data_IF_970710256160
#
_entry.id   IF_970710256160
#
_cell.length_a   1.000
_cell.length_b   1.000
_cell.length_c   1.000
_cell.angle_alpha   90.00
_cell.angle_beta   90.00
_cell.angle_gamma   90.00
#
_symmetry.space_group_name_H-M   'P 1'
#
loop_
_entity.id
_entity.type
_entity.pdbx_description
1 polymer ?
#
# COMPACT_ATOMS: atom_id res chain seq x y z
N UNK A 1 -14.36 -1.43 -5.46
CA UNK A 1 -15.21 -3.01 -5.14
C UNK A 1 -15.12 -3.13 -3.68
N UNK A 2 -13.49 -3.05 -3.19
CA UNK A 2 -13.28 -3.07 -1.47
C UNK A 2 -13.12 -1.75 -1.14
N UNK A 3 -13.65 -0.55 -1.45
CA UNK A 3 -13.23 0.63 -0.89
C UNK A 3 -14.57 1.09 0.24
N UNK A 4 -15.50 0.59 0.29
CA UNK A 4 -16.15 0.68 1.80
C UNK A 4 -15.47 -0.22 2.78
N UNK A 5 -14.99 -1.63 3.00
CA UNK A 5 -14.40 -2.00 3.41
C UNK A 5 -12.89 -1.55 3.76
N UNK A 6 -12.11 -0.92 2.81
CA UNK A 6 -10.88 -0.36 3.16
C UNK A 6 -11.10 0.82 3.92
N UNK A 7 -12.02 2.08 3.90
CA UNK A 7 -12.39 2.47 4.81
C UNK A 7 -12.43 1.85 6.20
N UNK A 8 -13.57 1.66 5.90
CA UNK A 8 -13.67 0.72 7.64
C UNK A 8 -12.73 0.49 8.31
N UNK A 9 -11.83 -0.66 7.63
CA UNK A 9 -10.58 -1.16 8.47
C UNK A 9 -9.68 0.36 8.86
N UNK A 10 -9.41 0.77 7.60
CA UNK A 10 -8.58 2.14 7.79
C UNK A 10 -8.64 3.08 9.60
N UNK A 11 -10.39 3.24 9.40
CA UNK A 11 -10.99 3.99 10.50
C UNK A 11 -10.62 3.28 11.65
N UNK A 12 -10.73 1.58 11.82
CA UNK A 12 -10.47 0.79 12.71
C UNK A 12 -8.96 0.59 13.17
N UNK A 13 -8.27 1.10 12.42
CA UNK A 13 -6.80 1.40 12.42
C UNK A 13 -6.44 -0.48 12.37
N UNK A 14 -7.12 -1.00 11.67
CA UNK A 14 -6.37 -1.94 11.27
C UNK A 14 -5.20 -2.31 10.83
N UNK A 15 -4.39 -3.70 11.34
CA UNK A 15 -2.99 -3.98 10.70
C UNK A 15 -3.28 -4.00 8.90
N UNK A 16 -1.98 -3.30 8.86
CA UNK A 16 -1.45 -2.90 7.52
C UNK A 16 0.32 -3.70 7.22
N UNK A 17 0.34 -4.10 5.99
CA UNK A 17 1.38 -4.40 5.23
C UNK A 17 2.86 -3.64 4.81
N UNK A 18 3.53 -3.37 5.37
CA UNK A 18 4.35 -2.55 5.14
C UNK A 18 4.63 -1.21 5.10
N UNK A 19 5.11 -0.17 4.43
CA UNK A 19 5.14 0.74 4.45
C UNK A 19 4.12 1.85 3.89
N UNK A 20 3.04 0.85 3.13
CA UNK A 20 1.76 1.14 1.83
C UNK A 20 0.47 1.76 2.53
N UNK A 21 0.24 1.34 3.97
CA UNK A 21 -1.37 1.42 4.57
C UNK A 21 -1.91 1.00 4.00
N UNK A 22 -1.71 -0.25 3.16
CA UNK A 22 -2.60 -1.46 3.06
C UNK A 22 -2.89 -2.45 3.46
N UNK A 23 -4.55 -2.08 4.36
CA UNK A 23 -4.55 -3.04 5.03
C UNK A 23 -4.74 -4.86 5.13
N UNK A 24 -3.88 -5.54 6.09
CA UNK A 24 -3.50 -6.65 5.79
C UNK A 24 -3.86 -8.20 5.91
N UNK A 25 -5.60 -7.81 6.15
CA UNK A 25 -6.64 -8.33 6.10
C UNK A 25 -7.20 -8.75 5.12
N UNK A 26 -7.52 -8.44 3.84
CA UNK A 26 -7.57 -8.93 2.41
C UNK A 26 -6.37 -9.46 2.12
N UNK A 27 -4.74 -9.09 1.87
CA UNK A 27 -3.57 -9.93 1.54
C UNK A 27 -3.90 -10.92 1.97
N UNK A 28 -3.95 -11.37 3.05
CA UNK A 28 -3.71 -12.65 3.86
C UNK A 28 -4.96 -13.42 3.89
N UNK A 29 -6.20 -12.96 3.52
CA UNK A 29 -7.31 -13.86 2.80
C UNK A 29 -7.02 -14.68 1.67
N UNK A 30 -6.27 -13.79 0.55
CA UNK A 30 -6.29 -13.86 -0.62
C UNK A 30 -5.11 -14.64 -1.10
N UNK A 31 -4.46 -14.40 -0.42
CA UNK A 31 -2.93 -15.74 0.13
C UNK A 31 -3.42 -16.89 0.48
N UNK A 32 -4.36 -16.99 1.88
CA UNK A 32 -4.55 -18.09 2.06
C UNK A 32 -5.31 -18.91 0.88
N UNK A 33 -6.35 -18.65 0.48
CA UNK A 33 -6.81 -19.15 -0.94
C UNK A 33 -5.75 -20.02 -2.04
N UNK A 34 -5.02 -18.69 -2.48
CA UNK A 34 -3.70 -19.10 -2.84
C UNK A 34 -2.47 -20.22 -2.93
N UNK A 35 -2.68 -20.58 -1.10
CA UNK A 35 -1.72 -21.09 -0.86
C UNK A 35 -2.56 -22.02 -0.36
N UNK A 36 -3.63 -22.38 -0.36
CA UNK A 36 -4.13 -24.03 0.27
C UNK A 36 -4.28 -25.14 -0.86
N UNK A 37 -3.53 -26.35 -0.06
CA UNK A 37 -3.99 -27.43 -1.36
C UNK A 37 -5.27 -27.88 -0.97
N UNK A 38 -5.22 -28.67 -2.15
CA UNK A 38 -6.81 -29.18 -2.08
C UNK A 38 -8.05 -28.92 -2.25
N UNK A 39 -7.90 -27.31 -3.03
CA UNK A 39 -8.92 -26.53 -3.26
C UNK A 39 -9.82 -26.92 -4.53
N UNK A 40 -10.96 -27.23 -4.12
CA UNK A 40 -11.53 -27.73 -5.33
C UNK A 40 -13.14 -27.39 -5.59
N UNK A 41 -13.59 -26.40 -5.29
CA UNK A 41 -14.70 -25.37 -5.24
C UNK A 41 -14.63 -23.91 -4.83
N UNK A 42 -15.76 -22.84 -5.40
CA UNK A 42 -15.45 -21.76 -5.24
C UNK A 42 -16.12 -21.50 -3.48
N UNK A 43 -16.78 -22.12 -2.67
CA UNK A 43 -17.47 -22.47 -1.66
C UNK A 43 -16.24 -22.58 -0.48
N UNK A 44 -15.70 -23.59 -0.86
CA UNK A 44 -14.19 -23.72 -0.01
C UNK A 44 -13.29 -22.19 0.04
N UNK A 45 -13.26 -21.33 -0.71
CA UNK A 45 -12.29 -20.51 -1.33
C UNK A 45 -12.94 -19.13 -0.28
N UNK A 46 -14.25 -18.98 -0.65
CA UNK A 46 -15.24 -18.07 0.12
C UNK A 46 -14.67 -18.13 1.38
N UNK A 47 -15.03 -19.82 2.05
CA UNK A 47 -14.86 -20.31 3.90
C UNK A 47 -13.33 -20.02 4.19
N UNK A 48 -12.44 -19.87 3.08
CA UNK A 48 -10.96 -19.90 4.09
C UNK A 48 -10.49 -18.42 3.86
N UNK A 49 -10.97 -17.34 3.02
CA UNK A 49 -10.58 -16.32 3.26
C UNK A 49 -11.89 -15.56 4.02
N UNK A 50 -12.61 -16.02 4.28
CA UNK A 50 -13.63 -15.33 5.21
C UNK A 50 -12.14 -15.55 6.82
N UNK A 51 -12.49 -16.99 7.24
CA UNK A 51 -11.44 -17.57 8.36
C UNK A 51 -9.99 -16.32 8.38
N UNK A 52 -9.76 -16.28 7.74
CA UNK A 52 -8.39 -15.39 7.34
C UNK A 52 -8.71 -14.12 7.82
N UNK A 53 -9.66 -13.91 6.82
CA UNK A 53 -10.12 -12.53 7.10
C UNK A 53 -10.36 -11.92 8.34
N UNK A 54 -11.24 -12.60 9.02
CA UNK A 54 -11.59 -12.70 10.60
C UNK A 54 -10.67 -12.16 11.46
N UNK A 55 -9.46 -13.33 11.49
CA UNK A 55 -8.41 -12.96 11.82
C UNK A 55 -7.88 -11.23 12.43
N UNK A 56 -8.04 -10.50 11.30
CA UNK A 56 -7.35 -9.03 11.29
C UNK A 56 -8.96 -8.00 11.67
N UNK A 57 -10.21 -8.45 11.89
CA UNK A 57 -11.38 -8.01 11.80
C UNK A 57 -12.44 -8.87 13.02
N UNK A 58 -11.88 -9.01 13.87
CA UNK A 58 -13.21 -10.32 14.89
C UNK A 58 -14.13 -9.26 14.94
N UNK A 59 -14.39 -7.74 15.38
CA UNK A 59 -15.45 -7.22 15.87
C UNK A 59 -16.17 -6.45 15.06
N UNK A 60 -16.05 -6.56 13.34
CA UNK A 60 -17.18 -5.73 13.07
C UNK A 60 -17.46 -6.48 12.18
N UNK A 61 -18.67 -7.56 12.47
CA UNK A 61 -19.53 -8.22 11.22
C UNK A 61 -19.80 -7.74 10.11
N UNK A 62 -20.08 -5.88 10.05
CA UNK A 62 -20.95 -5.54 9.22
C UNK A 62 -19.05 -5.97 7.88
N UNK A 63 -18.37 -5.62 7.94
CA UNK A 63 -17.48 -5.65 7.02
C UNK A 63 -17.36 -7.43 7.48
N UNK A 64 -17.12 -7.87 7.87
CA UNK A 64 -17.61 -9.29 7.41
C UNK A 64 -18.55 -10.08 6.47
N UNK A 65 -19.35 -9.13 6.60
CA UNK A 65 -20.69 -9.58 5.77
C UNK A 65 -20.04 -8.72 4.34
N UNK A 66 -19.82 -7.61 4.07
CA UNK A 66 -19.84 -6.71 2.49
C UNK A 66 -18.57 -7.72 2.42
N UNK A 67 -17.60 -8.79 3.11
CA UNK A 67 -16.47 -8.97 2.54
C UNK A 67 -17.01 -10.50 2.15
N UNK A 68 -17.72 -10.41 2.98
CA UNK A 68 -18.55 -12.35 1.88
C UNK A 68 -19.27 -11.93 1.30
N UNK A 69 -19.76 -11.12 0.89
CA UNK A 69 -21.13 -10.99 -0.06
C UNK A 69 -20.37 -10.90 -1.85
N UNK A 70 -18.82 -10.10 -1.33
CA UNK A 70 -18.10 -10.11 -2.57
C UNK A 70 -17.11 -11.32 -2.80
N UNK A 71 -17.11 -12.23 -2.03
CA UNK A 71 -16.30 -13.37 -2.53
C UNK A 71 -17.41 -14.48 -2.67
N UNK A 72 -18.60 -14.02 -2.56
CA UNK A 72 -19.55 -15.09 -3.03
C UNK A 72 -19.99 -14.38 -4.34
N UNK A 73 -19.75 -13.78 -4.61
CA UNK A 73 -20.16 -12.99 -5.76
C UNK A 73 -18.61 -13.61 -6.86
N UNK A 74 -17.58 -13.19 -6.44
CA UNK A 74 -16.28 -13.71 -7.46
C UNK A 74 -16.10 -14.99 -7.29
N UNK A 75 -16.28 -16.13 -6.49
CA UNK A 75 -16.01 -17.49 -6.45
C UNK A 75 -16.63 -18.77 -6.36
N UNK A 76 -18.53 -17.95 -6.37
CA UNK A 76 -19.64 -18.79 -6.51
C UNK A 76 -19.16 -19.32 -8.14
N UNK A 77 -19.90 -20.36 -8.20
CA UNK A 77 -19.83 -21.25 -9.25
C UNK A 77 -18.67 -21.52 -10.03
N UNK A 78 -17.22 -21.29 -9.99
CA UNK A 78 -16.07 -21.75 -10.05
C UNK A 78 -15.90 -23.14 -9.63
N UNK A 79 -15.75 -24.26 -10.59
CA UNK A 79 -15.11 -25.41 -10.12
C UNK A 79 -13.80 -25.88 -10.98
N UNK A 80 -12.81 -24.96 -9.88
CA UNK A 80 -11.15 -25.91 -10.69
C UNK A 80 -10.67 -24.85 -9.40
N UNK A 81 -9.59 -25.70 -9.32
CA UNK A 81 -8.66 -24.80 -8.42
C UNK A 81 -7.84 -24.57 -9.21
N UNK A 82 -7.46 -24.21 -10.19
CA UNK A 82 -6.32 -23.04 -11.25
C UNK A 82 -7.08 -21.67 -11.45
N UNK A 83 -8.73 -21.89 -11.94
CA UNK A 83 -9.29 -21.06 -12.10
C UNK A 83 -9.34 -20.04 -10.75
N UNK A 84 -10.10 -20.59 -9.76
CA UNK A 84 -10.15 -19.88 -8.23
C UNK A 84 -8.95 -19.11 -8.06
N UNK A 85 -7.21 -19.83 -7.89
CA UNK A 85 -6.37 -19.68 -7.48
C UNK A 85 -6.01 -18.13 -8.23
N UNK A 86 -6.00 -18.02 -9.60
CA UNK A 86 -6.21 -17.13 -10.77
C UNK A 86 -7.09 -15.93 -10.56
N UNK A 87 -7.93 -16.06 -10.07
CA UNK A 87 -9.13 -15.19 -9.62
C UNK A 87 -8.31 -14.24 -8.16
N UNK A 88 -7.98 -15.27 -7.06
CA UNK A 88 -7.13 -14.75 -6.00
C UNK A 88 -6.22 -14.05 -6.35
N UNK A 89 -5.79 -14.41 -6.96
CA UNK A 89 -4.47 -13.86 -7.72
C UNK A 89 -4.47 -12.03 -8.26
N UNK A 90 -5.87 -12.02 -8.65
CA UNK A 90 -6.30 -10.96 -9.39
C UNK A 90 -7.19 -10.22 -8.32
N UNK A 91 -7.91 -10.13 -7.48
CA UNK A 91 -8.42 -10.07 -6.25
C UNK A 91 -7.47 -9.68 -5.13
N UNK A 92 -6.36 -9.92 -4.91
CA UNK A 92 -5.13 -9.49 -4.19
C UNK A 92 -4.49 -8.32 -4.80
N UNK A 93 -4.29 -8.59 -5.83
CA UNK A 93 -3.67 -7.21 -6.73
C UNK A 93 -4.96 -5.95 -7.02
N UNK A 94 -6.13 -6.16 -6.95
CA UNK A 94 -7.23 -5.30 -6.98
C UNK A 94 -7.49 -4.40 -5.61
N UNK A 95 -7.15 -5.75 -4.49
CA UNK A 95 -7.49 -5.28 -3.19
C UNK A 95 -6.14 -3.96 -2.72
N UNK A 96 -4.63 -4.50 -3.25
CA UNK A 96 -3.42 -3.49 -3.60
C UNK A 96 -3.62 -2.15 -4.27
N UNK A 97 -4.44 -2.60 -5.38
CA UNK A 97 -4.31 -0.83 -6.41
C UNK A 97 -5.57 -0.23 -5.31
N UNK A 98 -6.57 -0.76 -5.07
CA UNK A 98 -7.59 0.31 -4.86
C UNK A 98 -7.64 1.05 -3.31
N UNK A 99 -6.32 -0.22 -2.00
CA UNK A 99 -5.80 0.54 -0.79
C UNK A 99 -4.58 1.68 -1.08
N UNK A 100 -3.93 1.80 -2.20
CA UNK A 100 -2.52 2.55 -2.35
C UNK A 100 -3.88 3.58 -3.47
N UNK A 101 -4.76 3.31 -4.05
CA UNK A 101 -5.51 4.52 -4.42
C UNK A 101 -6.37 5.66 -3.72
N UNK A 102 -6.75 4.88 -2.61
CA UNK A 102 -7.48 5.27 -1.10
C UNK A 102 -6.06 5.70 -0.06
N UNK A 103 -5.64 5.05 0.62
CA UNK A 103 -4.19 5.49 1.44
C UNK A 103 -3.30 6.12 1.20
N UNK A 104 -2.37 5.93 -0.10
CA UNK A 104 -1.55 6.39 -0.55
C UNK A 104 -1.21 8.11 0.14
N UNK A 105 -0.26 8.23 0.99
CA UNK A 105 0.35 9.14 1.13
C UNK A 105 1.03 10.01 -0.25
N UNK A 106 0.20 11.18 -0.51
CA UNK A 106 0.67 11.66 -1.92
C UNK A 106 1.75 12.67 -1.98
N UNK A 107 2.88 12.01 -1.16
CA UNK A 107 4.09 12.43 -1.29
C UNK A 107 4.74 12.80 -3.28
N UNK A 108 3.55 13.60 -3.40
CA UNK A 108 4.10 14.57 -4.75
C UNK A 108 5.98 14.72 -4.62
N UNK A 109 6.74 13.74 -5.08
CA UNK A 109 7.84 14.81 -5.32
C UNK A 109 7.67 15.96 -6.52
N UNK A 110 7.07 16.93 -6.21
CA UNK A 110 7.32 17.78 -6.50
C UNK A 110 9.03 18.47 -7.17
N UNK A 111 9.01 18.34 -7.98
CA UNK A 111 10.33 18.77 -8.70
C UNK A 111 10.21 20.73 -8.93
N UNK A 112 10.68 20.94 -8.27
CA UNK A 112 10.35 22.73 -7.95
C UNK A 112 11.75 23.50 -9.12
N UNK A 113 11.71 24.24 -10.31
CA UNK A 113 12.81 24.68 -10.68
C UNK A 113 12.50 26.09 -10.43
N UNK A 114 13.98 26.76 -9.81
CA UNK A 114 13.68 28.12 -9.45
C UNK A 114 15.06 28.78 -10.12
N UNK A 115 15.25 30.21 -10.52
CA UNK A 115 16.31 30.44 -11.34
C UNK A 115 16.79 31.32 -10.12
N UNK A 116 18.20 31.63 -10.43
CA UNK A 116 19.14 32.72 -9.21
C UNK A 116 20.21 33.11 -10.53
N UNK A 117 20.71 33.98 -9.66
CA UNK A 117 21.65 34.41 -10.30
C UNK A 117 22.89 33.95 -10.07
N UNK A 118 24.65 33.66 -11.22
CA UNK A 118 25.38 33.17 -11.11
C UNK A 118 26.34 33.29 -9.68
N UNK A 119 25.95 34.80 -9.20
CA UNK A 119 26.80 34.91 -7.78
C UNK A 119 25.73 34.32 -6.73
N UNK A 120 24.54 34.41 -6.40
CA UNK A 120 24.02 33.42 -5.88
C UNK A 120 23.59 32.12 -5.87
N UNK A 121 23.65 31.59 -7.42
CA UNK A 121 23.92 30.24 -7.14
C UNK A 121 25.95 29.96 -6.19
N UNK A 122 26.98 30.18 -7.16
CA UNK A 122 28.06 30.03 -6.63
C UNK A 122 28.11 30.37 -4.75
N UNK A 123 27.60 31.48 -4.08
CA UNK A 123 27.36 31.61 -2.58
C UNK A 123 26.61 30.01 -2.10
N UNK A 124 25.63 29.89 -2.56
CA UNK A 124 24.28 28.66 -2.24
C UNK A 124 25.85 27.66 -2.34
N UNK A 125 26.35 27.26 -3.50
CA UNK A 125 27.18 25.89 -3.37
C UNK A 125 28.40 25.99 -2.40
N UNK A 126 29.14 27.37 -2.41
CA UNK A 126 30.23 27.12 -1.09
C UNK A 126 29.79 26.75 0.18
N UNK A 127 27.93 27.69 0.67
CA UNK A 127 27.53 27.09 1.81
C UNK A 127 27.16 25.52 1.91
N UNK A 128 26.95 25.15 0.69
CA UNK A 128 26.19 23.75 0.67
C UNK A 128 27.48 22.77 1.17
N UNK A 129 28.83 23.40 0.01
CA UNK A 129 29.79 22.46 0.52
C UNK A 129 30.42 22.54 1.92
N UNK A 130 30.52 23.66 2.11
CA UNK A 130 30.67 23.52 3.87
C UNK A 130 29.86 22.70 4.66
N UNK A 131 28.72 22.25 4.61
CA UNK A 131 27.56 21.94 5.68
C UNK A 131 27.57 20.31 4.92
N UNK A 132 28.55 20.05 3.81
CA UNK A 132 28.28 18.89 3.20
C UNK A 132 27.16 18.30 2.55
N UNK A 133 26.59 19.33 2.28
CA UNK A 133 25.36 19.13 1.45
C UNK A 133 24.88 19.36 0.07
N UNK A 134 24.51 18.62 -0.49
CA UNK A 134 23.82 19.35 -2.47
C UNK A 134 23.46 20.26 -2.41
N UNK A 135 23.36 21.07 -3.38
CA UNK A 135 22.60 22.19 -2.88
C UNK A 135 20.95 22.46 -3.04
N UNK A 136 20.34 21.09 -3.50
CA UNK A 136 18.97 20.64 -2.99
C UNK A 136 18.35 20.61 -1.68
N UNK A 137 19.23 19.73 -1.10
CA UNK A 137 19.47 19.52 0.19
C UNK A 137 19.69 20.50 1.08
N UNK A 138 20.63 21.39 1.02
CA UNK A 138 20.93 22.69 1.81
C UNK A 138 19.49 23.40 1.49
N UNK A 139 19.27 23.50 0.78
CA UNK A 139 18.10 24.80 -0.05
C UNK A 139 17.02 24.02 1.07
N UNK A 140 16.72 22.54 0.77
CA UNK A 140 15.56 21.72 1.83
C UNK A 140 15.75 21.88 3.18
N UNK A 141 16.82 22.05 4.07
CA UNK A 141 17.19 22.33 4.99
C UNK A 141 16.69 24.01 5.49
N UNK A 142 17.26 24.73 4.88
CA UNK A 142 17.01 26.53 5.10
C UNK A 142 15.20 26.43 5.03
N UNK A 143 14.74 26.15 4.40
CA UNK A 143 13.42 25.81 4.08
C UNK A 143 12.27 25.30 4.89
N UNK A 144 13.14 24.76 5.75
CA UNK A 144 12.70 23.70 7.07
C UNK A 144 12.13 22.44 6.13
N UNK A 145 12.79 22.22 4.93
CA UNK A 145 11.74 20.52 4.41
C UNK A 145 12.61 19.48 4.99
N UNK A 146 11.86 18.32 5.10
CA UNK A 146 12.80 17.31 5.23
C UNK A 146 14.00 16.66 4.23
N UNK A 147 14.87 16.53 4.13
CA UNK A 147 15.81 15.98 3.39
C UNK A 147 16.43 15.21 3.53
N UNK A 148 16.65 14.45 2.35
CA UNK A 148 17.35 13.07 2.71
C UNK A 148 18.95 13.04 2.97
N UNK A 149 19.52 12.32 3.58
CA UNK A 149 20.67 12.17 4.14
C UNK A 149 21.63 10.88 3.06
N UNK A 150 21.75 11.94 1.70
CA UNK A 150 22.84 10.97 1.02
C UNK A 150 24.22 11.40 1.41
N UNK A 151 24.93 10.92 2.17
CA UNK A 151 26.34 11.24 2.94
C UNK A 151 27.17 10.62 1.26
N UNK A 152 27.44 11.84 0.23
CA UNK A 152 28.58 11.88 -0.52
C UNK A 152 29.58 11.45 0.54
N UNK A 153 30.01 10.32 0.88
CA UNK A 153 31.34 10.05 1.15
C UNK A 153 31.66 9.16 -0.15
N UNK A 154 32.63 10.12 -0.37
CA UNK A 154 33.92 9.40 -1.64
C UNK A 154 35.12 10.58 -1.63
N UNK A 155 36.10 9.75 -1.11
CA UNK A 155 37.52 10.48 -1.19
C UNK A 155 37.67 11.78 -1.12
#
# INVERSE_FOLDING_TARGET
>A
MFESILKKLNEMNAPVIGNSRVPAAGIKAFEAVIKYKGLKEGTEAVKIALLEFSKYNNENEEILYEFREILEREFLGFAKARIIKTKAKALKKLWEVEARALFASVRRTKWISFRVTEEEYNRILELATKEGLDISNYVRKRLGLSYGINSYSKN
#
